data_IF_881747402810
#
_entry.id   IF_881747402810
#
_cell.length_a   1.000
_cell.length_b   1.000
_cell.length_c   1.000
_cell.angle_alpha   90.00
_cell.angle_beta   90.00
_cell.angle_gamma   90.00
#
_symmetry.space_group_name_H-M   'P 1'
#
loop_
_entity.id
_entity.type
_entity.pdbx_description
1 polymer ?
#
# COMPACT_ATOMS: atom_id res chain seq x y z
N UNK A 1 4.21 -18.54 23.87
CA UNK A 1 4.16 -18.43 22.47
C UNK A 1 5.15 -16.91 21.82
N UNK A 2 6.12 -17.39 21.57
CA UNK A 2 7.89 -16.48 21.68
C UNK A 2 7.28 -15.28 21.05
N UNK A 3 7.70 -14.24 21.53
CA UNK A 3 7.48 -12.71 20.85
C UNK A 3 8.84 -12.44 19.80
N UNK A 4 8.16 -11.99 18.80
CA UNK A 4 9.42 -11.50 17.96
C UNK A 4 10.25 -10.37 18.54
N UNK A 5 9.70 -9.71 19.63
CA UNK A 5 10.89 -9.29 20.23
C UNK A 5 12.08 -10.29 20.98
N UNK A 6 11.49 -11.56 21.20
CA UNK A 6 12.62 -12.57 21.27
C UNK A 6 13.87 -13.01 20.54
N UNK A 7 13.18 -12.99 19.19
CA UNK A 7 14.17 -13.44 18.14
C UNK A 7 14.81 -12.00 17.50
N UNK A 8 16.30 -11.40 18.26
CA UNK A 8 16.68 -10.21 17.28
C UNK A 8 16.50 -10.03 15.79
N UNK A 9 16.90 -11.55 15.02
CA UNK A 9 17.37 -10.93 13.80
C UNK A 9 15.78 -10.92 12.69
N UNK A 10 14.63 -11.88 13.70
CA UNK A 10 13.49 -11.72 13.16
C UNK A 10 13.08 -10.38 13.31
N UNK A 11 13.00 -9.92 14.00
CA UNK A 11 13.04 -8.50 14.76
C UNK A 11 13.45 -7.17 14.25
N UNK A 12 14.59 -7.59 13.63
CA UNK A 12 15.32 -6.39 12.73
C UNK A 12 14.87 -6.65 11.51
N UNK A 13 14.98 -7.74 10.71
CA UNK A 13 14.24 -7.92 9.39
C UNK A 13 12.82 -7.42 9.64
N UNK A 14 11.89 -7.35 10.87
CA UNK A 14 10.72 -6.89 10.71
C UNK A 14 10.84 -5.35 10.81
N UNK A 15 11.43 -4.53 11.59
CA UNK A 15 12.23 -3.54 10.88
C UNK A 15 12.87 -2.95 9.24
N UNK A 16 13.60 -3.73 8.98
CA UNK A 16 14.09 -3.27 7.91
C UNK A 16 13.04 -3.37 6.35
N UNK A 17 12.00 -4.32 6.32
CA UNK A 17 11.34 -4.31 5.54
C UNK A 17 9.59 -3.86 6.45
N UNK A 18 9.82 -2.54 7.13
CA UNK A 18 8.89 -2.29 7.83
C UNK A 18 7.35 -2.86 8.01
N UNK A 19 7.60 -4.11 8.27
CA UNK A 19 7.03 -5.05 8.74
C UNK A 19 5.62 -4.50 9.35
N UNK A 20 4.36 -4.30 8.57
CA UNK A 20 3.19 -3.70 9.62
C UNK A 20 2.11 -4.95 10.71
N UNK A 21 2.56 -6.13 10.32
CA UNK A 21 2.22 -7.37 11.32
C UNK A 21 2.63 -7.12 12.49
N UNK A 22 3.67 -6.56 12.65
CA UNK A 22 4.15 -6.21 13.94
C UNK A 22 4.06 -4.68 14.54
N UNK A 23 3.48 -3.96 13.75
CA UNK A 23 3.46 -2.88 14.33
C UNK A 23 2.05 -2.78 15.30
N UNK A 24 2.50 -2.09 16.49
CA UNK A 24 1.96 -2.65 17.88
C UNK A 24 2.34 -3.65 18.74
N UNK A 25 3.24 -4.60 18.57
CA UNK A 25 3.81 -5.71 19.13
C UNK A 25 5.15 -5.66 19.23
N UNK A 26 6.12 -4.89 18.30
CA UNK A 26 7.02 -4.38 18.37
C UNK A 26 7.55 -3.40 18.63
N UNK A 27 8.54 -2.70 19.13
CA UNK A 27 9.19 -1.68 19.37
C UNK A 27 10.57 -1.61 19.32
N UNK A 28 11.15 -1.10 18.53
CA UNK A 28 12.74 -0.75 18.75
C UNK A 28 13.20 0.35 19.26
N UNK A 29 14.02 -0.27 20.37
CA UNK A 29 14.69 1.09 20.67
C UNK A 29 16.17 1.70 20.24
N UNK A 30 16.62 2.58 19.79
CA UNK A 30 17.77 2.87 18.91
C UNK A 30 18.92 3.44 20.34
N UNK A 31 19.90 2.79 20.62
CA UNK A 31 20.72 3.19 21.82
C UNK A 31 21.31 4.49 21.30
N UNK A 32 21.52 4.60 19.87
CA UNK A 32 22.77 6.31 19.64
C UNK A 32 21.22 7.29 20.08
N UNK A 33 20.49 6.94 20.00
CA UNK A 33 19.28 8.29 20.06
C UNK A 33 18.87 8.15 21.42
N UNK A 34 18.58 7.15 21.94
CA UNK A 34 17.71 6.75 23.35
C UNK A 34 15.97 7.14 22.82
N UNK A 35 15.78 6.56 21.64
CA UNK A 35 14.82 6.80 21.00
C UNK A 35 13.88 5.22 20.95
N UNK A 36 12.58 4.80 21.10
CA UNK A 36 12.01 3.63 20.42
C UNK A 36 10.69 4.36 19.61
N UNK A 37 10.65 3.92 18.61
CA UNK A 37 10.07 3.72 17.47
C UNK A 37 9.53 2.53 16.95
N UNK A 38 8.45 2.54 16.04
CA UNK A 38 7.28 1.13 15.03
C UNK A 38 8.03 0.83 14.57
N UNK A 39 8.19 -0.60 14.10
CA UNK A 39 8.67 -1.30 12.94
C UNK A 39 8.59 -0.66 11.54
N UNK A 40 6.83 0.27 11.36
CA UNK A 40 6.79 0.62 10.19
C UNK A 40 7.14 2.19 10.28
N UNK A 41 7.99 2.54 11.32
CA UNK A 41 8.81 4.25 11.35
C UNK A 41 9.33 4.37 10.02
N UNK A 42 9.14 5.62 9.40
CA UNK A 42 9.95 5.88 8.10
C UNK A 42 11.44 6.84 8.08
N UNK A 43 11.68 6.86 9.17
CA UNK A 43 12.95 7.16 9.91
C UNK A 43 13.98 6.01 9.19
N UNK A 44 15.24 6.66 9.09
CA UNK A 44 16.21 5.70 8.23
C UNK A 44 16.75 4.70 9.49
N UNK A 45 16.55 3.68 8.74
CA UNK A 45 16.87 2.43 9.46
C UNK A 45 17.95 2.31 10.41
N UNK A 46 18.59 2.26 11.92
CA UNK A 46 19.45 2.54 12.45
C UNK A 46 20.16 1.29 12.02
N UNK A 47 21.53 1.06 12.34
CA UNK A 47 22.57 0.08 12.21
C UNK A 47 22.11 -1.28 13.48
N UNK A 48 22.04 -2.54 13.25
CA UNK A 48 21.70 -3.56 13.91
C UNK A 48 22.26 -3.34 15.84
N UNK A 49 23.73 -3.58 15.35
CA UNK A 49 24.01 -3.15 16.49
C UNK A 49 23.67 -2.06 17.62
N UNK A 50 23.32 -0.87 17.00
CA UNK A 50 21.84 0.15 17.88
C UNK A 50 20.69 -0.08 18.18
N UNK A 51 20.00 -1.42 18.14
CA UNK A 51 18.86 -1.82 17.84
C UNK A 51 18.69 -2.75 19.38
N UNK A 52 17.65 -2.38 20.56
CA UNK A 52 17.12 -3.22 21.21
C UNK A 52 15.87 -3.54 20.88
N UNK A 53 15.43 -4.36 21.37
CA UNK A 53 14.01 -4.95 20.38
C UNK A 53 13.10 -5.20 21.95
N UNK A 54 11.97 -4.61 21.92
CA UNK A 54 10.79 -4.74 22.76
C UNK A 54 9.46 -5.16 22.60
N UNK A 55 8.57 -6.09 23.23
CA UNK A 55 7.68 -6.78 22.82
C UNK A 55 6.30 -5.86 23.36
N UNK A 56 6.94 -4.66 24.35
CA UNK A 56 5.34 -3.63 24.37
C UNK A 56 6.53 -2.09 24.54
N UNK A 57 5.85 -1.06 24.33
CA UNK A 57 6.44 0.21 24.84
C UNK A 57 6.54 0.58 26.20
N UNK A 58 5.57 0.14 26.77
CA UNK A 58 6.21 0.06 28.59
C UNK A 58 7.48 -0.65 28.87
N UNK A 59 7.72 -1.48 28.31
CA UNK A 59 9.31 -2.06 28.30
C UNK A 59 10.64 -1.48 27.65
N UNK A 60 10.06 -0.77 26.79
CA UNK A 60 10.69 0.36 26.10
C UNK A 60 11.04 0.91 26.83
N UNK A 61 10.24 1.87 27.45
CA UNK A 61 10.19 3.41 28.39
C UNK A 61 11.36 2.80 29.59
N UNK A 62 11.13 1.80 30.34
CA UNK A 62 11.61 1.11 31.57
C UNK A 62 12.92 0.94 31.34
N UNK A 63 13.16 0.75 29.91
CA UNK A 63 14.41 0.96 29.50
C UNK A 63 15.38 1.99 29.43
N UNK A 64 14.60 2.71 29.57
CA UNK A 64 14.91 4.52 29.47
C UNK A 64 14.70 5.09 28.13
N UNK A 65 14.16 4.21 27.05
CA UNK A 65 13.79 4.96 25.74
C UNK A 65 12.78 5.73 26.00
N UNK A 66 12.71 6.77 25.06
CA UNK A 66 11.68 8.45 25.09
C UNK A 66 11.01 7.58 23.66
N UNK A 67 9.62 7.97 23.46
CA UNK A 67 8.85 7.91 22.17
C UNK A 67 9.44 8.75 20.96
N UNK A 68 9.26 7.88 19.67
CA UNK A 68 9.64 9.26 18.58
C UNK A 68 8.64 10.09 18.17
N UNK A 69 8.76 10.80 18.44
CA UNK A 69 7.37 12.42 17.82
C UNK A 69 7.22 12.27 16.52
N UNK A 70 8.10 11.12 15.56
CA UNK A 70 7.17 11.19 13.94
C UNK A 70 6.81 9.97 14.23
N UNK A 71 6.64 8.56 14.44
CA UNK A 71 5.89 7.47 14.42
C UNK A 71 4.73 7.52 15.73
N UNK A 72 4.95 8.48 16.36
CA UNK A 72 3.95 8.03 17.58
C UNK A 72 3.46 6.81 18.82
N UNK A 73 4.96 6.44 18.98
CA UNK A 73 4.09 4.98 19.68
C UNK A 73 3.58 4.60 20.78
N UNK A 74 3.80 5.88 21.35
CA UNK A 74 2.39 5.85 22.54
C UNK A 74 0.89 5.94 22.34
N UNK A 75 0.89 6.98 21.37
CA UNK A 75 -0.76 6.31 20.53
C UNK A 75 -0.84 5.60 19.53
N UNK A 76 -0.12 4.70 19.23
CA UNK A 76 -0.07 3.73 17.91
C UNK A 76 -0.61 2.50 18.37
N UNK A 77 -1.12 1.71 17.16
CA UNK A 77 -1.78 1.86 16.00
C UNK A 77 -2.25 2.78 15.84
N UNK A 78 -3.09 3.36 14.59
CA UNK A 78 -4.09 3.59 14.35
C UNK A 78 -4.46 5.56 14.56
N UNK A 79 -4.09 5.86 15.72
CA UNK A 79 -4.26 7.37 16.12
C UNK A 79 -2.87 8.55 15.77
N UNK A 80 -1.74 8.07 15.14
CA UNK A 80 -0.74 8.61 14.73
C UNK A 80 -0.76 9.51 13.69
N UNK A 81 -0.56 10.79 12.91
CA UNK A 81 -0.38 11.08 12.28
C UNK A 81 0.49 10.57 10.68
N UNK A 82 1.26 9.57 11.12
CA UNK A 82 1.64 8.72 10.03
C UNK A 82 0.65 7.74 9.71
N UNK A 83 -0.55 7.16 10.69
CA UNK A 83 -1.84 6.06 10.66
C UNK A 83 -2.59 6.65 9.60
N UNK A 84 -3.33 8.19 10.33
CA UNK A 84 -4.00 8.72 9.68
C UNK A 84 -3.75 8.93 8.33
N UNK A 85 -2.36 9.34 7.60
CA UNK A 85 -2.05 9.41 6.05
C UNK A 85 -2.04 8.00 5.79
N UNK A 86 -2.29 7.04 6.15
CA UNK A 86 -2.04 5.43 5.84
C UNK A 86 -3.59 5.45 5.37
N UNK A 87 -4.31 5.41 6.63
CA UNK A 87 -5.70 5.49 6.38
C UNK A 87 -6.31 6.04 5.17
N UNK A 88 -6.12 7.36 5.00
CA UNK A 88 -6.45 8.50 4.07
C UNK A 88 -6.22 7.49 2.50
N UNK A 89 -4.71 7.23 2.50
CA UNK A 89 -4.39 6.44 1.50
C UNK A 89 -4.62 5.34 1.01
N UNK A 90 -5.29 4.25 1.49
CA UNK A 90 -6.07 3.18 1.74
C UNK A 90 -7.69 3.35 1.44
N UNK A 91 -8.44 4.71 1.87
CA UNK A 91 -9.29 5.05 1.52
C UNK A 91 -9.41 5.52 0.05
N UNK A 92 -8.45 6.35 -0.87
CA UNK A 92 -8.53 6.64 -1.89
C UNK A 92 -7.98 5.26 -2.86
N UNK A 93 -7.56 4.47 -2.15
CA UNK A 93 -7.37 3.50 -3.31
C UNK A 93 -8.52 2.51 -3.51
N UNK A 94 -9.48 2.50 -2.47
CA UNK A 94 -10.71 1.87 -2.55
C UNK A 94 -11.98 2.69 -3.35
N UNK A 95 -11.37 3.93 -2.80
CA UNK A 95 -12.90 5.00 -4.38
C UNK A 95 -12.09 5.06 -6.07
N UNK A 96 -10.57 4.56 -5.87
CA UNK A 96 -10.36 4.09 -7.40
C UNK A 96 -10.89 2.95 -7.69
N UNK A 97 -10.36 1.95 -6.95
CA UNK A 97 -11.13 0.54 -7.26
C UNK A 97 -12.50 0.62 -7.86
N UNK A 98 -13.75 1.44 -6.71
CA UNK A 98 -15.18 1.49 -6.92
C UNK A 98 -15.27 1.92 -8.79
N UNK A 99 -14.51 3.46 -8.80
CA UNK A 99 -14.73 4.23 -10.25
C UNK A 99 -14.26 2.98 -11.41
N UNK A 100 -13.32 2.27 -11.25
CA UNK A 100 -13.32 1.00 -12.29
C UNK A 100 -14.80 -0.01 -12.08
N UNK A 101 -15.57 -0.26 -11.04
CA UNK A 101 -16.29 -1.50 -10.90
C UNK A 101 -17.81 -0.44 -11.61
N UNK A 102 -17.86 0.90 -11.54
CA UNK A 102 -18.88 1.51 -11.27
C UNK A 102 -19.29 2.15 -12.62
N UNK A 103 -18.24 2.24 -13.14
CA UNK A 103 -17.79 2.91 -14.55
C UNK A 103 -17.46 4.65 -14.51
N UNK A 104 -17.73 5.18 -12.98
CA UNK A 104 -17.60 6.20 -12.58
C UNK A 104 -16.06 6.58 -12.61
N UNK A 105 -16.50 8.08 -13.02
CA UNK A 105 -14.71 8.84 -13.66
C UNK A 105 -14.26 9.72 -12.45
N UNK A 106 -14.51 10.01 -11.40
CA UNK A 106 -14.37 10.46 -10.13
C UNK A 106 -12.59 10.30 -10.76
N UNK A 107 -12.36 11.76 -10.62
CA UNK A 107 -11.12 12.43 -11.00
C UNK A 107 -10.27 12.43 -9.34
N UNK A 108 -9.13 12.73 -9.40
CA UNK A 108 -8.01 12.09 -8.37
C UNK A 108 -8.16 13.88 -7.47
N UNK A 109 -8.51 14.57 -7.81
CA UNK A 109 -8.80 16.10 -7.28
C UNK A 109 -10.10 15.94 -6.42
N UNK A 110 -11.20 15.28 -7.14
CA UNK A 110 -12.61 14.94 -6.65
C UNK A 110 -12.22 13.84 -5.65
N UNK A 111 -11.40 12.80 -5.50
CA UNK A 111 -11.41 12.13 -4.69
C UNK A 111 -10.41 12.90 -3.49
N UNK A 112 -9.91 13.73 -3.64
CA UNK A 112 -8.68 14.15 -2.64
C UNK A 112 -9.73 15.68 -1.90
N UNK A 113 -10.77 16.03 -2.58
CA UNK A 113 -11.54 17.09 -2.00
C UNK A 113 -12.53 16.19 -1.15
N UNK A 114 -13.36 14.74 -1.78
CA UNK A 114 -13.92 14.24 -0.31
C UNK A 114 -13.65 13.55 0.27
N UNK A 115 -11.76 13.41 0.79
CA UNK A 115 -11.01 13.28 1.88
C UNK A 115 -10.42 14.43 2.81
N UNK A 116 -10.89 15.63 2.28
CA UNK A 116 -10.76 16.71 3.06
C UNK A 116 -9.05 17.16 2.83
N UNK A 117 -8.53 16.71 1.54
CA UNK A 117 -7.00 17.03 1.47
C UNK A 117 -6.31 17.36 0.09
N UNK A 118 -5.45 17.80 -0.14
CA UNK A 118 -5.09 18.56 -1.33
C UNK A 118 -4.39 17.32 -2.89
N UNK A 119 -5.20 17.49 -3.56
CA UNK A 119 -4.33 16.40 -4.53
C UNK A 119 -2.96 16.42 -4.56
N UNK A 120 -2.06 17.54 -4.33
CA UNK A 120 -0.51 17.01 -4.35
C UNK A 120 0.14 16.29 -2.72
N UNK A 121 -0.76 16.26 -1.36
CA UNK A 121 -1.00 16.06 -0.26
C UNK A 121 -1.07 14.07 -0.61
N UNK A 122 -2.37 13.80 -1.07
CA UNK A 122 -2.85 12.44 -1.45
C UNK A 122 -1.96 12.06 -2.63
N UNK A 123 -1.41 12.32 -3.72
CA UNK A 123 -0.70 11.75 -3.85
C UNK A 123 0.61 11.01 -3.45
N UNK A 124 1.18 12.40 -2.65
CA UNK A 124 2.63 11.51 -1.93
C UNK A 124 2.35 10.82 -0.73
N UNK A 125 0.88 10.79 0.17
CA UNK A 125 0.68 9.81 0.94
C UNK A 125 0.63 8.39 0.17
N UNK A 126 -0.75 8.25 -1.16
CA UNK A 126 -0.43 7.40 -1.59
C UNK A 126 0.89 6.71 -2.15
N UNK A 127 1.37 7.47 -2.74
CA UNK A 127 2.63 6.76 -3.38
C UNK A 127 3.20 5.87 -2.00
N UNK A 128 3.49 6.91 -0.99
CA UNK A 128 4.30 6.29 -0.19
C UNK A 128 3.69 5.33 0.78
N UNK A 129 2.53 5.00 0.31
CA UNK A 129 1.69 3.83 1.13
C UNK A 129 1.75 2.89 0.41
N UNK A 130 1.25 2.93 -1.13
CA UNK A 130 1.20 1.58 -1.91
C UNK A 130 2.51 1.98 -2.87
N UNK A 131 3.49 2.59 -2.86
CA UNK A 131 4.94 2.11 -3.85
C UNK A 131 4.54 2.48 -5.13
N UNK A 132 3.16 3.12 -5.57
CA UNK A 132 3.41 3.58 -7.33
C UNK A 132 2.03 4.92 -7.13
N UNK A 133 2.45 5.63 -8.29
CA UNK A 133 1.59 6.61 -8.29
C UNK A 133 -0.21 5.95 -8.50
N UNK A 134 -0.98 6.96 -7.86
CA UNK A 134 -2.54 6.75 -8.24
C UNK A 134 -2.83 6.59 -9.45
N UNK A 135 -2.20 6.84 -10.53
CA UNK A 135 -2.69 6.87 -12.24
C UNK A 135 -2.57 5.41 -12.63
N UNK A 136 -1.13 4.71 -11.75
CA UNK A 136 -0.48 3.89 -12.31
C UNK A 136 -1.45 2.66 -11.67
N UNK A 137 -1.71 3.03 -10.09
CA UNK A 137 -2.56 1.88 -9.74
C UNK A 137 -4.03 1.92 -10.16
N UNK A 138 -4.81 2.99 -10.93
CA UNK A 138 -5.91 2.75 -11.49
C UNK A 138 -6.05 2.37 -12.71
N UNK A 139 -4.86 2.24 -13.81
CA UNK A 139 -4.02 1.60 -14.61
C UNK A 139 -3.93 0.37 -14.42
N UNK A 140 -3.32 0.10 -13.52
CA UNK A 140 -3.72 -1.39 -12.84
C UNK A 140 -4.92 -2.05 -12.92
N UNK A 141 -5.80 -1.35 -11.87
CA UNK A 141 -6.75 -1.64 -11.31
C UNK A 141 -8.28 -2.49 -12.64
N UNK A 142 -7.74 -1.52 -13.93
CA UNK A 142 -8.60 -1.43 -15.00
C UNK A 142 -8.12 -2.89 -16.23
N UNK A 143 -6.71 -3.26 -15.63
CA UNK A 143 -6.09 -4.17 -16.68
C UNK A 143 -6.83 -5.62 -16.07
N UNK A 144 -6.67 -5.47 -14.60
CA UNK A 144 -6.63 -6.74 -13.88
C UNK A 144 -8.25 -6.88 -14.49
N UNK A 145 -9.13 -5.74 -13.82
CA UNK A 145 -10.52 -6.06 -14.27
C UNK A 145 -10.81 -7.08 -15.59
N UNK A 146 -10.08 -5.93 -17.06
CA UNK A 146 -9.99 -6.81 -18.34
C UNK A 146 -10.00 -8.01 -18.19
N UNK A 147 -8.49 -8.51 -17.52
CA UNK A 147 -8.17 -9.83 -17.78
C UNK A 147 -9.59 -10.73 -16.81
N UNK A 148 -9.69 -10.35 -15.83
CA UNK A 148 -11.37 -11.01 -15.56
C UNK A 148 -12.22 -11.21 -16.29
N UNK A 149 -12.98 -10.10 -17.20
CA UNK A 149 -13.67 -10.13 -17.91
C UNK A 149 -13.27 -11.10 -19.39
N UNK A 150 -12.34 -10.72 -19.35
CA UNK A 150 -11.56 -11.91 -20.63
C UNK A 150 -11.41 -13.57 -20.43
N UNK A 151 -11.12 -13.53 -19.19
CA UNK A 151 -11.31 -15.33 -18.95
C UNK A 151 -12.61 -15.80 -18.40
N UNK A 152 -13.70 -14.92 -17.48
CA UNK A 152 -14.81 -15.48 -17.11
C UNK A 152 -16.15 -14.89 -17.59
N UNK A 153 -15.75 -14.65 -19.07
CA UNK A 153 -17.02 -13.90 -19.80
C UNK A 153 -16.59 -14.23 -21.12
N UNK A 154 -17.66 -14.36 -22.09
CA UNK A 154 -18.03 -14.18 -23.59
C UNK A 154 -17.61 -12.78 -24.28
N UNK A 155 -17.95 -12.08 -23.54
CA UNK A 155 -18.16 -10.17 -23.45
C UNK A 155 -16.94 -10.04 -24.93
N UNK A 156 -17.12 -9.69 -25.69
CA UNK A 156 -16.77 -8.77 -27.04
C UNK A 156 -15.32 -7.95 -26.37
N UNK A 157 -14.12 -7.89 -27.03
CA UNK A 157 -12.88 -7.18 -26.83
C UNK A 157 -13.13 -5.75 -26.55
N UNK A 158 -13.79 -5.54 -27.51
CA UNK A 158 -14.76 -4.26 -27.71
C UNK A 158 -15.51 -3.52 -25.93
N UNK A 159 -16.50 -4.61 -25.92
CA UNK A 159 -17.06 -4.74 -24.37
C UNK A 159 -16.37 -4.21 -23.36
N UNK A 160 -14.91 -5.67 -23.53
CA UNK A 160 -14.14 -5.72 -22.06
C UNK A 160 -13.37 -4.25 -21.98
N UNK A 161 -13.36 -3.64 -23.00
CA UNK A 161 -12.01 -2.78 -23.05
C UNK A 161 -13.30 -1.59 -22.50
N UNK A 162 -14.14 -1.15 -22.76
CA UNK A 162 -15.42 -0.29 -22.19
C UNK A 162 -15.57 -0.31 -20.94
N UNK A 163 -15.96 -1.89 -20.92
CA UNK A 163 -16.70 -2.41 -19.39
C UNK A 163 -14.86 -1.58 -17.91
N UNK A 164 -14.15 -2.21 -18.41
CA UNK A 164 -12.79 -1.87 -17.61
C UNK A 164 -12.56 -0.37 -17.86
N UNK A 165 -13.02 0.51 -18.69
CA UNK A 165 -12.92 1.70 -17.75
C UNK A 165 -11.78 2.53 -19.18
N UNK A 166 -11.54 1.73 -20.29
CA UNK A 166 -10.96 2.60 -20.74
C UNK A 166 -11.51 3.13 -22.20
N UNK A 167 -11.52 4.84 -22.44
CA UNK A 167 -12.36 5.39 -23.78
C UNK A 167 -11.87 5.25 -25.30
N UNK A 168 -10.81 4.09 -25.35
CA UNK A 168 -10.71 3.17 -27.07
C UNK A 168 -10.03 2.06 -27.11
N UNK A 169 -10.57 1.22 -27.68
CA UNK A 169 -9.98 -0.30 -27.56
C UNK A 169 -8.43 -0.04 -28.22
N UNK A 170 -7.90 0.51 -29.07
CA UNK A 170 -6.62 0.89 -29.29
C UNK A 170 -5.82 1.48 -28.34
N UNK A 171 -5.78 2.09 -27.11
CA UNK A 171 -5.34 2.74 -25.70
C UNK A 171 -5.16 1.45 -25.03
N UNK A 172 -6.75 0.60 -24.70
CA UNK A 172 -6.48 -0.92 -24.33
C UNK A 172 -5.36 -1.75 -25.14
N UNK A 173 -5.75 -2.11 -26.17
CA UNK A 173 -4.62 -3.07 -26.68
C UNK A 173 -3.65 -2.65 -26.11
N UNK A 174 -3.22 -1.35 -26.66
CA UNK A 174 -1.81 -0.87 -26.43
C UNK A 174 -1.51 -1.11 -25.29
N UNK A 175 -2.14 -0.51 -23.39
CA UNK A 175 -1.77 -1.22 -22.36
C UNK A 175 -1.65 -2.46 -22.19
N UNK A 176 -2.52 -3.13 -22.26
CA UNK A 176 -2.66 -4.51 -22.35
C UNK A 176 -1.74 -5.48 -22.72
N UNK A 177 -1.16 -4.82 -23.71
CA UNK A 177 0.00 -5.91 -24.43
C UNK A 177 1.41 -5.20 -24.16
N UNK A 178 1.38 -3.91 -23.20
CA UNK A 178 2.51 -3.17 -22.83
C UNK A 178 2.71 -4.24 -21.39
N UNK A 179 1.67 -4.15 -20.22
CA UNK A 179 1.76 -5.12 -19.69
C UNK A 179 1.65 -6.81 -19.04
N UNK A 180 1.04 -7.26 -20.41
CA UNK A 180 1.09 -8.64 -19.68
C UNK A 180 1.92 -9.35 -21.30
N UNK A 181 2.60 -8.90 -22.23
CA UNK A 181 3.18 -9.14 -23.50
C UNK A 181 2.57 -10.11 -24.28
N UNK A 182 1.00 -9.81 -23.85
CA UNK A 182 0.30 -10.41 -24.90
C UNK A 182 -1.29 -9.80 -25.30
N UNK A 183 -1.45 -9.83 -26.78
CA UNK A 183 -2.88 -9.51 -26.52
C UNK A 183 -4.27 -9.82 -26.21
N UNK A 184 -5.26 -9.27 -25.85
CA UNK A 184 -6.65 -9.59 -25.14
C UNK A 184 -7.31 -11.05 -25.78
N UNK A 185 -7.34 -10.85 -27.02
CA UNK A 185 -7.85 -12.24 -27.79
C UNK A 185 -6.33 -13.51 -27.79
N UNK A 186 -5.50 -13.46 -27.39
CA UNK A 186 -4.48 -14.50 -26.84
C UNK A 186 -4.70 -14.55 -25.90
N UNK A 187 -4.72 -14.06 -25.00
CA UNK A 187 -5.47 -14.39 -23.10
C UNK A 187 -6.47 -15.22 -23.27
N UNK A 188 -7.82 -14.67 -23.74
CA UNK A 188 -8.72 -15.35 -24.15
C UNK A 188 -8.42 -17.06 -24.41
N UNK A 189 -8.00 -16.71 -25.46
CA UNK A 189 -7.73 -18.56 -25.99
C UNK A 189 -6.88 -19.43 -24.50
N UNK A 190 -6.10 -18.81 -24.56
CA UNK A 190 -4.95 -19.60 -23.43
C UNK A 190 -5.92 -19.67 -22.04
N UNK A 191 -6.93 -18.80 -21.76
CA UNK A 191 -8.11 -19.72 -20.52
C UNK A 191 -8.90 -20.44 -21.15
N UNK A 192 -8.87 -20.51 -22.19
CA UNK A 192 -10.18 -21.49 -22.99
C UNK A 192 -9.67 -22.91 -23.21
N UNK A 193 -8.32 -23.36 -22.81
CA UNK A 193 -7.61 -24.34 -23.11
C UNK A 193 -8.28 -24.94 -21.64
N UNK A 194 -8.01 -26.42 -21.58
CA UNK A 194 -8.37 -27.09 -19.95
C UNK A 194 -6.98 -27.63 -19.44
#
# INVERSE_FOLDING_TARGET
MLSVADDPDAAYLALCTRDARFDGRLFVGVTSTGIYCRPVCRVRTPRRENCRFFGSRALAEAAAFRPCLKCRPEIAPGLSQMDSSRSLADSAALMLEENVHDGSASSLPAIADRLGVTDRHLRRIFQAAHGVAPRDYLATQRLLLAKQLLTDTTLPVTQVALASGFESLRRFNAAFAERYRLNPTQLRRQGAEP
#
